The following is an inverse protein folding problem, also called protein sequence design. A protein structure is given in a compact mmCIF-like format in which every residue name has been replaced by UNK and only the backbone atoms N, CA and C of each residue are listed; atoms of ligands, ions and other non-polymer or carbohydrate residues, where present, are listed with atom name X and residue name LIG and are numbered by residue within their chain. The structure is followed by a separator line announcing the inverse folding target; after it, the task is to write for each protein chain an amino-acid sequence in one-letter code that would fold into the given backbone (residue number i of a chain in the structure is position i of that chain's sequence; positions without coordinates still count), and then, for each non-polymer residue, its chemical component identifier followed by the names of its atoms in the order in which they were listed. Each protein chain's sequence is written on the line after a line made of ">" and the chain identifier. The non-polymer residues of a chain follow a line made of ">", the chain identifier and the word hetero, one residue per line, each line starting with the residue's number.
data_IF_646056096071
#
_entry.id   IF_646056096071
#
_cell.length_a   1.000
_cell.length_b   1.000
_cell.length_c   1.000
_cell.angle_alpha   90.00
_cell.angle_beta   90.00
_cell.angle_gamma   90.00
#
_symmetry.space_group_name_H-M   'P 1'
#
loop_
_entity.id
_entity.type
_entity.pdbx_description
1 polymer ?
#
# COMPACT_ATOMS: atom_id res chain seq x y z
N UNK A 1 25.24 -0.76 29.30
CA UNK A 1 24.90 0.25 28.14
C UNK A 1 23.74 -0.20 27.00
N UNK A 2 23.59 -1.79 27.03
CA UNK A 2 22.52 -1.94 26.37
C UNK A 2 21.38 -2.12 26.57
N UNK A 3 20.82 -1.99 27.95
CA UNK A 3 19.41 -1.73 28.51
C UNK A 3 18.93 -0.60 28.24
N UNK A 4 19.88 0.55 28.01
CA UNK A 4 19.65 2.07 28.07
C UNK A 4 19.27 2.12 26.64
N UNK A 5 20.24 1.64 25.30
CA UNK A 5 19.96 1.89 24.17
C UNK A 5 18.71 0.98 23.99
N UNK A 6 18.07 -0.41 24.21
CA UNK A 6 17.12 -1.05 24.07
C UNK A 6 15.76 -0.03 24.70
N UNK A 7 16.21 0.58 25.40
CA UNK A 7 14.93 1.25 26.02
C UNK A 7 14.40 2.78 25.37
N UNK A 8 15.70 3.08 24.67
CA UNK A 8 15.77 4.26 23.83
C UNK A 8 14.97 3.45 22.53
N UNK A 9 15.27 2.53 22.30
CA UNK A 9 14.56 1.90 20.81
C UNK A 9 12.71 1.77 21.13
N UNK A 10 12.53 1.40 22.19
CA UNK A 10 11.25 0.78 22.26
C UNK A 10 10.63 2.26 22.57
N UNK A 11 11.18 3.33 23.65
CA UNK A 11 10.16 4.36 23.23
C UNK A 11 10.19 5.22 21.91
N UNK A 12 11.06 5.31 21.37
CA UNK A 12 11.04 5.83 19.74
C UNK A 12 9.90 5.01 19.16
N UNK A 13 9.72 3.54 19.44
CA UNK A 13 8.74 2.85 18.49
C UNK A 13 7.54 3.14 19.12
N UNK A 14 7.34 3.59 20.63
CA UNK A 14 6.01 3.88 21.08
C UNK A 14 5.46 4.46 20.74
N UNK A 15 6.50 5.81 20.26
CA UNK A 15 6.38 7.06 20.03
C UNK A 15 5.22 7.16 18.68
N UNK A 16 6.05 6.42 17.86
CA UNK A 16 5.90 6.39 16.50
C UNK A 16 4.49 5.39 16.15
N UNK A 17 4.12 4.74 16.86
CA UNK A 17 3.31 4.11 16.88
C UNK A 17 2.41 4.51 17.35
N UNK A 18 2.13 5.34 18.63
CA UNK A 18 1.09 5.88 18.94
C UNK A 18 1.01 7.41 17.78
N UNK A 19 1.76 8.21 17.03
CA UNK A 19 1.83 9.22 16.28
C UNK A 19 1.20 8.44 14.93
N UNK A 20 1.73 7.54 14.53
CA UNK A 20 0.80 6.69 13.61
C UNK A 20 -0.65 6.41 13.80
N UNK A 21 -0.76 5.67 14.52
CA UNK A 21 -2.54 5.78 14.97
C UNK A 21 -3.31 7.05 15.11
N UNK A 22 -2.57 8.41 16.25
CA UNK A 22 -3.48 9.50 15.69
C UNK A 22 -3.63 9.90 14.41
N UNK A 23 -2.64 10.03 13.53
CA UNK A 23 -2.29 10.62 12.16
C UNK A 23 -3.50 9.60 11.23
N UNK A 24 -3.34 8.46 11.78
CA UNK A 24 -4.86 7.52 11.04
C UNK A 24 -5.85 7.67 11.45
N UNK A 25 -6.71 8.53 12.47
CA UNK A 25 -7.70 8.64 12.79
C UNK A 25 -8.20 10.23 12.70
N UNK A 26 -7.08 10.78 12.22
CA UNK A 26 -7.52 12.53 11.99
C UNK A 26 -6.91 12.59 10.45
N UNK A 27 -6.66 12.10 9.85
CA UNK A 27 -6.51 11.94 8.54
C UNK A 27 -7.76 12.49 7.38
N UNK A 28 -7.36 13.16 6.79
CA UNK A 28 -8.73 13.88 6.10
C UNK A 28 -8.20 13.36 4.73
N UNK A 29 -7.07 12.96 4.40
CA UNK A 29 -7.04 12.01 2.91
C UNK A 29 -7.19 13.21 1.71
N UNK A 30 -6.93 14.03 1.83
CA UNK A 30 -6.61 15.25 0.73
C UNK A 30 -5.36 15.18 0.05
N UNK A 31 -5.14 15.80 -1.60
CA UNK A 31 -3.92 15.45 -2.05
C UNK A 31 -3.23 16.49 -1.49
N UNK A 32 -1.90 16.18 -1.38
CA UNK A 32 -0.70 17.18 -1.50
C UNK A 32 -0.95 18.56 -2.46
N UNK A 33 -1.01 18.14 -3.62
CA UNK A 33 -1.20 18.59 -5.04
C UNK A 33 -2.16 18.71 -6.08
N UNK A 34 -2.98 18.96 -6.67
CA UNK A 34 -3.34 18.30 -7.72
C UNK A 34 -2.99 17.81 -8.79
N UNK A 35 -1.42 17.61 -8.77
CA UNK A 35 -0.28 16.52 -9.31
C UNK A 35 0.15 15.90 -8.56
N UNK A 36 -0.06 15.68 -7.47
CA UNK A 36 0.30 14.61 -6.43
C UNK A 36 -0.80 14.41 -5.43
N UNK A 37 -1.33 13.34 -6.00
CA UNK A 37 -2.66 12.87 -5.61
C UNK A 37 -2.21 11.93 -4.39
N UNK A 38 -1.58 12.67 -3.08
CA UNK A 38 -1.06 11.48 -2.00
C UNK A 38 -1.21 12.03 -0.96
N UNK A 39 -1.50 11.44 0.32
CA UNK A 39 -1.82 11.60 1.70
C UNK A 39 -0.21 12.53 2.02
N UNK A 40 -0.62 12.96 3.00
CA UNK A 40 0.53 13.91 4.34
C UNK A 40 0.89 13.09 5.09
N UNK A 41 0.21 12.23 5.26
CA UNK A 41 0.88 10.92 6.42
C UNK A 41 1.70 10.12 5.77
N UNK A 42 1.47 10.20 4.72
CA UNK A 42 2.68 8.61 3.78
C UNK A 42 3.76 9.28 3.54
N UNK A 43 3.74 10.89 3.83
CA UNK A 43 5.38 11.37 3.76
C UNK A 43 6.19 11.70 5.02
N UNK A 44 4.93 11.95 5.92
CA UNK A 44 5.32 11.83 7.29
C UNK A 44 5.66 10.23 7.90
N UNK A 45 5.36 9.61 7.35
CA UNK A 45 5.60 8.09 8.23
C UNK A 45 7.00 7.57 7.68
N UNK A 46 6.73 7.48 6.31
CA UNK A 46 8.37 7.46 5.85
C UNK A 46 9.36 7.86 5.97
N UNK A 47 9.07 9.93 6.50
CA UNK A 47 10.44 10.57 6.30
C UNK A 47 11.01 10.18 8.03
N UNK A 48 9.73 10.01 9.10
CA UNK A 48 9.87 10.27 10.65
C UNK A 48 10.31 8.52 10.80
N UNK A 49 10.23 7.57 10.04
CA UNK A 49 11.07 6.47 10.16
C UNK A 49 12.53 6.39 9.49
N UNK A 50 12.57 6.93 8.84
CA UNK A 50 14.15 7.48 8.22
C UNK A 50 14.97 8.27 8.99
N UNK A 51 14.26 9.14 9.60
CA UNK A 51 14.82 10.10 11.03
C UNK A 51 15.52 9.31 12.46
N UNK A 52 13.98 8.09 12.48
CA UNK A 52 14.66 7.46 13.49
C UNK A 52 15.56 6.81 13.43
N UNK A 53 15.76 6.04 12.36
CA UNK A 53 16.96 5.35 11.88
C UNK A 53 17.72 5.82 11.99
N UNK A 54 18.11 6.99 11.11
CA UNK A 54 19.36 8.04 11.47
C UNK A 54 19.60 8.69 12.69
N UNK A 55 18.70 8.34 13.22
CA UNK A 55 18.65 8.68 15.03
C UNK A 55 19.42 8.01 15.89
N UNK A 56 19.45 6.65 15.48
CA UNK A 56 19.84 5.70 16.20
C UNK A 56 21.84 5.59 15.95
N UNK A 57 21.92 5.93 14.16
CA UNK A 57 23.06 5.46 14.26
C UNK A 57 24.08 7.34 14.31
N UNK A 58 23.28 8.12 14.56
CA UNK A 58 23.63 9.19 14.75
C UNK A 58 24.48 9.29 16.09
N UNK A 59 24.23 8.59 16.85
CA UNK A 59 24.71 8.64 18.47
C UNK A 59 26.24 7.95 18.13
N UNK A 60 26.63 7.69 17.18
CA UNK A 60 28.25 6.89 17.15
C UNK A 60 29.00 5.89 18.24
N UNK A 61 27.52 5.28 18.76
CA UNK A 61 27.72 4.31 19.86
C UNK A 61 28.12 2.78 18.86
N UNK A 62 28.95 2.01 19.74
CA UNK A 62 28.82 0.80 19.13
C UNK A 62 27.51 -0.46 19.17
N UNK A 63 26.59 -0.18 18.19
CA UNK A 63 25.28 -1.34 18.28
C UNK A 63 25.50 -2.42 18.03
N UNK A 64 24.55 -3.32 19.04
CA UNK A 64 24.51 -4.45 18.43
C UNK A 64 23.19 -4.85 17.61
N UNK A 65 24.23 -6.01 16.73
CA UNK A 65 22.75 -6.11 15.53
C UNK A 65 21.22 -6.53 16.12
N UNK A 66 21.08 -7.17 17.50
CA UNK A 66 19.96 -7.10 17.99
C UNK A 66 18.95 -6.22 18.39
N UNK A 67 19.66 -5.10 18.47
CA UNK A 67 19.10 -3.43 18.61
C UNK A 67 18.81 -2.90 17.32
N UNK A 68 19.73 -3.11 16.36
CA UNK A 68 19.22 -2.56 14.79
C UNK A 68 18.13 -3.44 14.21
N UNK A 69 18.07 -4.56 14.08
CA UNK A 69 16.76 -5.71 13.88
C UNK A 69 15.49 -5.03 14.77
N UNK A 70 15.86 -4.76 16.35
CA UNK A 70 14.61 -4.59 16.81
C UNK A 70 14.33 -3.53 16.19
N UNK A 71 14.91 -2.33 15.84
CA UNK A 71 14.33 -1.12 15.44
C UNK A 71 13.77 -1.08 13.97
N UNK A 72 14.31 -2.17 13.51
CA UNK A 72 13.91 -2.23 11.89
C UNK A 72 13.00 -3.33 11.97
N UNK A 73 12.68 -4.69 13.04
CA UNK A 73 11.36 -5.12 13.19
C UNK A 73 10.20 -4.15 13.51
N UNK A 74 10.31 -3.41 14.65
CA UNK A 74 9.62 -2.27 15.13
C UNK A 74 8.78 -1.17 14.30
N UNK A 75 9.69 -0.22 13.06
CA UNK A 75 9.08 0.46 11.60
C UNK A 75 8.62 -0.21 11.27
N UNK A 76 9.38 -1.84 10.84
CA UNK A 76 8.33 -2.54 9.83
C UNK A 76 6.76 -2.68 9.94
N UNK A 77 6.59 -3.38 11.61
CA UNK A 77 5.29 -3.36 12.06
C UNK A 77 4.39 -2.20 12.11
N UNK A 78 5.27 -0.91 12.32
CA UNK A 78 4.43 0.21 12.06
C UNK A 78 3.96 0.51 11.21
N UNK A 79 4.54 0.30 10.29
CA UNK A 79 4.10 0.56 8.12
C UNK A 79 3.66 -0.17 8.14
N UNK A 80 3.27 -1.67 8.41
CA UNK A 80 2.46 -2.65 8.13
C UNK A 80 1.08 -1.72 8.81
N UNK A 81 1.21 -1.82 10.08
CA UNK A 81 0.05 -1.04 10.43
C UNK A 81 -0.84 -0.04 9.83
N UNK A 82 -0.15 0.85 9.42
CA UNK A 82 -0.56 2.15 8.15
C UNK A 82 -1.17 1.54 6.97
N UNK A 83 -0.24 0.53 6.34
CA UNK A 83 -0.93 -0.26 5.16
C UNK A 83 -2.16 -1.14 5.49
N UNK A 84 -2.22 -1.57 6.32
CA UNK A 84 -3.40 -2.22 6.80
C UNK A 84 -4.72 -1.48 7.27
N UNK A 85 -4.39 -0.24 8.06
CA UNK A 85 -5.70 0.56 8.17
C UNK A 85 -5.70 1.51 6.98
N UNK A 86 -5.21 1.49 5.77
CA UNK A 86 -5.75 1.90 4.32
C UNK A 86 -6.16 1.26 3.39
N UNK A 87 -6.00 0.10 3.95
CA UNK A 87 -6.24 -1.69 2.91
C UNK A 87 -7.37 -1.78 3.62
N UNK A 88 -8.29 -1.39 5.18
CA UNK A 88 -9.39 -2.21 5.73
C UNK A 88 -10.35 -0.44 5.49
N UNK A 89 -9.87 0.99 4.98
CA UNK A 89 -10.79 1.78 4.23
C UNK A 89 -11.49 1.66 2.48
N UNK A 90 -10.27 1.35 1.84
CA UNK A 90 -10.42 1.42 0.49
C UNK A 90 -11.40 -0.71 -0.09
N UNK A 91 -11.13 -1.12 1.26
CA UNK A 91 -11.82 -2.14 0.62
C UNK A 91 -11.55 -3.30 -0.50
N UNK A 92 -12.29 -3.94 -1.17
CA UNK A 92 -11.92 -5.63 -1.92
C UNK A 92 -11.88 -4.76 -3.25
N UNK A 93 -10.58 -4.90 -4.15
CA UNK A 93 -11.02 -4.67 -5.85
C UNK A 93 -12.38 -4.62 -6.36
N UNK A 94 -13.00 -6.21 -6.03
CA UNK A 94 -14.33 -6.03 -6.42
C UNK A 94 -15.36 -4.85 -6.19
N UNK A 95 -14.98 -4.20 -5.26
CA UNK A 95 -16.03 -3.48 -5.51
C UNK A 95 -16.46 -2.34 -6.55
N UNK A 96 -15.05 -1.94 -7.24
CA UNK A 96 -15.05 -1.18 -7.94
C UNK A 96 -14.58 -1.54 -9.67
N UNK A 97 -14.86 -2.94 -9.54
CA UNK A 97 -15.10 -3.54 -10.88
C UNK A 97 -16.18 -3.86 -11.69
N UNK A 98 -16.78 -3.03 -12.34
CA UNK A 98 -18.03 -3.08 -12.99
C UNK A 98 -18.33 -4.98 -13.35
N UNK A 99 -19.34 -5.26 -13.51
CA UNK A 99 -19.56 -6.69 -13.40
C UNK A 99 -19.72 -6.63 -15.19
N UNK A 100 -19.15 -7.83 -16.01
CA UNK A 100 -18.94 -7.89 -17.14
C UNK A 100 -19.98 -7.45 -17.93
N UNK A 101 -19.92 -6.69 -19.32
CA UNK A 101 -21.40 -6.62 -19.81
C UNK A 101 -21.98 -7.93 -19.96
N UNK A 102 -23.35 -8.24 -19.98
CA UNK A 102 -23.83 -9.22 -20.51
C UNK A 102 -24.08 -9.29 -22.53
N UNK A 103 -23.23 -10.13 -22.98
CA UNK A 103 -22.79 -10.49 -24.33
C UNK A 103 -24.17 -10.15 -25.09
N UNK A 104 -23.98 -8.76 -25.58
CA UNK A 104 -25.14 -8.57 -26.57
C UNK A 104 -24.93 -8.77 -27.94
N UNK A 105 -25.13 -10.14 -28.24
CA UNK A 105 -25.35 -11.06 -29.20
C UNK A 105 -25.50 -9.71 -30.46
N UNK A 106 -24.66 -9.22 -31.19
CA UNK A 106 -24.89 -8.84 -32.33
C UNK A 106 -25.19 -9.37 -33.02
N UNK A 107 -26.74 -10.24 -33.16
CA UNK A 107 -27.12 -10.66 -34.29
C UNK A 107 -27.86 -10.14 -35.54
N UNK A 108 -26.44 -9.97 -36.07
CA UNK A 108 -26.50 -9.61 -37.89
C UNK A 108 -28.00 -10.18 -38.79
N UNK A 109 -28.51 -11.62 -37.80
CA UNK A 109 -29.67 -12.10 -38.15
C UNK A 109 -31.42 -11.05 -38.25
N UNK A 110 -31.16 -9.71 -37.38
CA UNK A 110 -31.89 -8.61 -37.91
C UNK A 110 -31.84 -7.91 -39.00
N UNK A 111 -31.13 -7.90 -39.99
CA UNK A 111 -30.73 -6.92 -41.08
C UNK A 111 -31.49 -7.40 -41.82
N UNK A 112 -31.20 -8.77 -42.08
CA UNK A 112 -31.86 -9.77 -43.09
C UNK A 112 -32.69 -10.12 -43.04
N UNK A 113 -33.53 -9.66 -41.67
CA UNK A 113 -35.10 -10.26 -41.75
C UNK A 113 -36.13 -9.00 -42.18
N UNK A 114 -35.63 -7.54 -42.16
CA UNK A 114 -36.40 -6.63 -42.44
C UNK A 114 -36.54 -6.13 -44.14
N UNK A 115 -35.90 -7.45 -44.39
CA UNK A 115 -36.17 -7.30 -46.44
C UNK A 115 -37.03 -8.30 -46.22
N UNK A 116 -37.36 -8.76 -46.10
CA UNK A 116 -38.36 -10.54 -46.06
C UNK A 116 -39.61 -10.83 -45.21
N UNK A 117 -40.22 -9.51 -44.90
CA UNK A 117 -41.43 -9.60 -43.96
C UNK A 117 -42.23 -8.32 -44.18
N UNK A 118 -43.21 -8.21 -45.20
CA UNK A 118 -43.17 -6.99 -45.41
C UNK A 118 -45.08 -7.83 -45.75
N UNK A 119 -45.85 -8.35 -44.44
CA UNK A 119 -47.23 -9.05 -44.45
C UNK A 119 -47.43 -9.49 -42.88
N UNK A 120 -47.81 -8.67 -42.12
CA UNK A 120 -48.74 -8.58 -41.19
C UNK A 120 -49.04 -9.70 -39.91
N UNK A 121 -49.38 -9.46 -38.68
CA UNK A 121 -49.04 -9.11 -37.50
C UNK A 121 -49.04 -10.38 -36.57
N UNK A 122 -48.62 -10.53 -35.36
CA UNK A 122 -49.08 -11.07 -34.11
C UNK A 122 -48.58 -12.32 -33.77
N UNK A 123 -47.16 -12.39 -33.06
CA UNK A 123 -46.97 -13.08 -31.92
C UNK A 123 -46.09 -12.58 -30.58
N UNK A 124 -46.69 -12.40 -29.43
CA UNK A 124 -46.04 -12.39 -28.16
C UNK A 124 -45.69 -13.46 -27.49
N UNK A 125 -44.49 -13.66 -27.42
CA UNK A 125 -44.11 -14.82 -26.16
C UNK A 125 -43.97 -14.41 -25.17
N UNK A 126 -44.51 -14.87 -23.96
CA UNK A 126 -44.79 -14.86 -22.30
C UNK A 126 -42.93 -15.62 -22.45
N UNK A 127 -42.76 -14.90 -21.42
CA UNK A 127 -41.51 -15.90 -20.92
C UNK A 127 -41.41 -15.77 -19.16
N UNK A 128 -42.14 -16.45 -18.44
CA UNK A 128 -41.68 -16.52 -16.76
C UNK A 128 -40.24 -17.20 -16.83
N UNK A 129 -39.08 -16.38 -16.47
CA UNK A 129 -37.88 -18.03 -15.63
C UNK A 129 -37.83 -16.72 -14.29
N UNK A 130 -38.25 -17.00 -13.21
CA UNK A 130 -37.19 -16.95 -12.01
C UNK A 130 -36.53 -17.96 -11.94
N UNK A 131 -35.30 -17.03 -11.11
CA UNK A 131 -34.04 -18.03 -10.69
C UNK A 131 -34.26 -17.08 -9.47
N UNK A 132 -34.32 -18.29 -8.58
CA UNK A 132 -34.08 -17.76 -7.14
C UNK A 132 -32.77 -17.62 -7.33
N UNK A 133 -31.83 -16.74 -6.12
CA UNK A 133 -30.50 -16.90 -6.24
C UNK A 133 -30.49 -16.87 -4.26
N UNK A 134 -30.02 -17.80 -4.36
CA UNK A 134 -29.81 -19.11 -3.34
C UNK A 134 -28.78 -17.69 -2.18
N UNK A 135 -29.12 -17.68 -0.87
CA UNK A 135 -28.01 -16.96 0.22
C UNK A 135 -26.73 -18.00 0.14
N UNK A 136 -26.22 -18.03 0.05
CA UNK A 136 -24.71 -18.88 0.50
C UNK A 136 -24.43 -17.81 1.88
N UNK A 137 -24.73 -18.59 3.24
CA UNK A 137 -24.36 -17.93 4.17
C UNK A 137 -22.80 -18.04 4.49
N UNK A 138 -22.73 -16.79 4.69
CA UNK A 138 -21.27 -17.11 5.09
C UNK A 138 -21.02 -15.58 5.76
N UNK A 139 -20.48 -15.89 7.08
CA UNK A 139 -20.48 -14.63 8.09
C UNK A 139 -20.09 -13.32 7.68
N UNK A 140 -21.10 -12.57 7.20
CA UNK A 140 -20.57 -11.02 6.30
C UNK A 140 -20.85 -9.89 6.76
N UNK A 141 -21.69 -10.09 8.10
CA UNK A 141 -22.13 -8.60 8.98
C UNK A 141 -20.63 -7.39 8.86
N UNK A 142 -19.35 -7.94 8.56
CA UNK A 142 -18.54 -7.15 8.72
C UNK A 142 -18.13 -6.54 7.46
N UNK A 143 -17.79 -7.22 6.55
CA UNK A 143 -17.70 -6.92 5.37
C UNK A 143 -18.39 -5.75 4.27
N UNK A 144 -19.62 -6.18 4.44
CA UNK A 144 -20.56 -5.67 3.80
C UNK A 144 -20.65 -3.96 4.23
N UNK A 145 -20.37 -3.45 5.41
CA UNK A 145 -20.13 -2.36 6.08
C UNK A 145 -18.89 -1.53 5.63
N UNK A 146 -17.79 -2.20 5.44
CA UNK A 146 -16.38 -2.24 4.32
C UNK A 146 -16.64 -1.82 3.05
N UNK A 147 -17.08 -2.42 2.67
CA UNK A 147 -17.24 -2.66 0.90
C UNK A 147 -18.30 -1.64 0.45
N UNK A 148 -19.75 -1.39 1.40
CA UNK A 148 -20.38 0.12 1.16
C UNK A 148 -19.78 1.45 1.51
N UNK A 149 -18.96 1.61 2.39
CA UNK A 149 -17.73 2.41 2.89
C UNK A 149 -16.94 2.54 1.79
N UNK A 150 -16.45 1.58 1.26
CA UNK A 150 -15.35 1.70 0.11
C UNK A 150 -16.48 2.35 -1.30
N UNK A 151 -17.23 1.68 -1.70
CA UNK A 151 -17.90 2.23 -2.48
C UNK A 151 -18.89 3.52 -2.31
N UNK A 152 -18.86 4.36 -1.33
CA UNK A 152 -18.96 5.71 -0.99
C UNK A 152 -18.25 6.71 -1.13
N UNK A 153 -16.76 6.11 -1.29
CA UNK A 153 -15.35 6.69 -1.55
C UNK A 153 -15.62 7.82 -2.69
N UNK A 154 -15.50 8.65 -2.89
CA UNK A 154 -15.06 9.72 -4.63
C UNK A 154 -13.80 8.57 -4.83
N UNK A 155 -14.02 9.15 -6.32
CA UNK A 155 -12.60 8.53 -7.11
C UNK A 155 -11.32 9.54 -6.61
N UNK A 156 -11.49 10.45 -6.49
CA UNK A 156 -9.68 11.12 -5.71
C UNK A 156 -9.57 10.71 -5.18
N UNK A 157 -10.67 10.23 -3.40
CA UNK A 157 -10.24 10.00 -1.64
C UNK A 157 -9.58 8.51 -2.61
N UNK A 158 -10.41 7.51 -2.74
CA UNK A 158 -9.58 6.30 -3.24
C UNK A 158 -8.58 6.44 -4.01
N UNK A 159 -8.04 6.79 -5.18
CA UNK A 159 -6.40 7.33 -5.68
C UNK A 159 -5.63 8.22 -4.60
N UNK A 160 -6.16 8.78 -3.62
CA UNK A 160 -5.13 9.33 -3.16
C UNK A 160 -4.68 8.20 -1.93
N UNK A 161 -5.22 7.30 -1.46
CA UNK A 161 -5.32 5.97 -0.71
C UNK A 161 -4.15 4.81 -1.10
N UNK A 162 -4.23 4.71 -2.67
CA UNK A 162 -4.00 4.01 -2.79
C UNK A 162 -2.86 4.56 -3.92
N UNK A 163 -2.28 5.89 -3.89
CA UNK A 163 -1.02 6.56 -4.18
C UNK A 163 -0.19 6.75 -2.49
N UNK A 164 -0.72 6.40 -1.65
CA UNK A 164 -0.50 6.76 -0.45
C UNK A 164 0.29 5.28 -0.48
N UNK A 165 -0.43 3.61 -0.41
CA UNK A 165 0.33 2.60 -0.84
C UNK A 165 1.44 2.46 -1.14
N UNK A 166 0.80 2.94 -2.55
CA UNK A 166 2.40 3.05 -3.51
C UNK A 166 3.71 3.80 -3.61
N UNK A 167 3.36 4.66 -2.52
CA UNK A 167 4.71 5.66 -2.31
C UNK A 167 4.96 5.21 -1.00
N UNK A 168 4.23 4.57 -0.21
CA UNK A 168 4.90 3.48 0.96
C UNK A 168 5.68 2.34 0.38
N UNK A 169 5.40 1.88 -0.79
CA UNK A 169 6.10 0.63 -1.09
C UNK A 169 7.26 1.32 -2.00
N UNK A 170 7.42 1.87 -2.49
CA UNK A 170 8.59 2.50 -3.09
C UNK A 170 9.27 3.02 -2.47
N UNK A 171 9.32 3.89 -1.37
CA UNK A 171 9.72 3.99 -0.36
C UNK A 171 10.89 3.10 0.68
N UNK A 172 10.55 1.92 0.72
CA UNK A 172 10.89 0.34 1.54
C UNK A 172 12.76 0.38 1.52
N UNK A 173 12.69 -0.19 -0.19
CA UNK A 173 13.88 -0.32 -0.65
C UNK A 173 15.12 0.90 -0.21
N UNK A 174 14.73 2.27 -0.73
CA UNK A 174 15.51 3.65 -0.18
C UNK A 174 15.49 3.52 1.37
N UNK A 175 14.88 3.11 2.19
CA UNK A 175 14.55 3.39 3.92
C UNK A 175 15.76 2.16 4.34
N UNK A 176 15.63 0.53 3.27
CA UNK A 176 16.67 -0.45 3.38
C UNK A 176 17.97 -0.28 2.96
N UNK A 177 18.42 0.54 2.07
CA UNK A 177 19.39 0.89 1.59
C UNK A 177 20.09 2.13 2.63
N UNK A 178 19.11 3.50 3.36
CA UNK A 178 19.82 3.43 4.83
C UNK A 178 20.16 2.88 5.54
N UNK A 179 19.85 1.92 6.26
CA UNK A 179 19.95 1.17 7.41
C UNK A 179 21.45 0.46 6.69
N UNK A 180 21.28 -0.15 5.80
CA UNK A 180 22.55 -0.74 5.07
C UNK A 180 23.65 -0.03 5.16
N UNK A 181 23.53 1.13 4.33
CA UNK A 181 24.88 2.36 4.51
C UNK A 181 25.22 2.51 5.89
N UNK A 182 24.57 2.83 6.62
CA UNK A 182 24.71 3.42 8.00
C UNK A 182 25.35 1.86 9.03
N UNK A 183 24.59 0.86 8.41
CA UNK A 183 25.23 -0.20 9.38
C UNK A 183 26.65 -0.44 9.01
N UNK A 184 26.71 -0.41 7.76
CA UNK A 184 28.50 -0.76 7.14
C UNK A 184 29.26 0.81 7.44
N UNK A 185 29.09 1.91 7.83
CA UNK A 185 29.58 3.00 8.36
C UNK A 185 30.05 2.31 10.02
N UNK A 186 28.90 2.34 10.13
CA UNK A 186 28.99 1.72 11.82
C UNK A 186 30.57 0.68 12.20
N UNK A 187 30.30 -0.40 11.38
CA UNK A 187 30.73 -1.55 11.16
C UNK A 187 32.28 -1.13 10.90
N UNK A 188 32.58 -0.34 10.02
CA UNK A 188 34.30 -0.18 9.22
C UNK A 188 34.69 1.04 10.02
N UNK A 189 33.91 1.92 11.06
CA UNK A 189 34.49 2.75 11.81
C UNK A 189 35.23 1.84 13.29
N UNK A 190 34.75 1.04 13.80
CA UNK A 190 34.91 0.20 14.66
C UNK A 190 36.18 -0.56 14.28
N UNK A 191 37.37 0.17 13.97
CA UNK A 191 38.64 -0.88 13.70
C UNK A 191 39.39 -1.86 14.30
N UNK A 192 38.91 -2.85 13.74
CA UNK A 192 39.44 -4.20 13.65
C UNK A 192 39.61 -5.60 14.35
N UNK A 193 38.54 -6.35 13.68
CA UNK A 193 39.20 -7.72 13.75
C UNK A 193 38.50 -8.74 12.74
N UNK A 194 38.97 -8.96 11.88
CA UNK A 194 38.48 -10.16 10.76
C UNK A 194 37.82 -11.43 11.14
N UNK A 195 36.94 -12.22 10.61
CA UNK A 195 36.17 -13.17 10.85
C UNK A 195 35.32 -13.18 11.72
N UNK A 196 34.06 -13.62 11.49
CA UNK A 196 32.98 -14.45 11.19
C UNK A 196 31.44 -13.72 11.02
N UNK A 197 30.69 -14.09 10.05
CA UNK A 197 30.01 -13.65 9.92
C UNK A 197 28.82 -13.11 10.34
N UNK A 198 28.44 -11.93 9.81
CA UNK A 198 26.88 -11.82 8.93
C UNK A 198 27.07 -11.01 8.11
N UNK A 199 27.60 -10.68 6.83
CA UNK A 199 27.63 -9.83 5.80
C UNK A 199 26.83 -9.23 5.64
N UNK A 200 26.20 -8.60 6.35
CA UNK A 200 24.62 -7.61 5.89
C UNK A 200 23.55 -8.21 5.63
N UNK A 201 23.61 -9.85 5.32
CA UNK A 201 22.66 -10.60 4.93
C UNK A 201 20.95 -10.14 5.15
N UNK A 202 21.09 -10.48 6.57
CA UNK A 202 20.40 -10.09 7.20
C UNK A 202 19.29 -8.72 6.69
N UNK A 203 19.95 -7.42 6.75
CA UNK A 203 19.27 -6.31 6.17
C UNK A 203 18.38 -6.70 4.73
N UNK A 204 18.61 -7.39 4.34
CA UNK A 204 17.49 -7.56 3.23
C UNK A 204 16.31 -8.17 3.38
N UNK A 205 15.51 -7.67 3.02
CA UNK A 205 14.43 -7.81 3.36
C UNK A 205 13.58 -7.26 4.97
N UNK A 206 14.14 -6.20 5.69
CA UNK A 206 14.02 -5.95 6.90
C UNK A 206 12.57 -5.34 7.08
N UNK A 207 12.23 -4.83 5.97
CA UNK A 207 10.83 -4.30 5.82
C UNK A 207 9.87 -5.27 4.43
N UNK A 208 10.46 -6.53 4.86
CA UNK A 208 9.37 -7.85 3.63
C UNK A 208 7.90 -7.78 4.61
N UNK A 209 7.67 -7.56 5.78
CA UNK A 209 6.32 -7.46 6.12
C UNK A 209 5.43 -6.52 5.68
N UNK A 210 5.84 -4.75 5.47
CA UNK A 210 5.20 -4.28 4.91
C UNK A 210 5.07 -4.45 3.52
N UNK A 211 5.81 -4.84 2.97
CA UNK A 211 6.06 -4.72 1.14
C UNK A 211 4.94 -6.03 1.07
N UNK A 212 5.24 -6.81 1.90
CA UNK A 212 4.22 -8.36 1.44
C UNK A 212 2.43 -7.23 2.15
N UNK A 213 2.26 -7.04 2.77
CA UNK A 213 1.17 -6.52 3.56
C UNK A 213 0.70 -5.46 2.41
N UNK A 214 1.70 -4.40 1.82
CA UNK A 214 1.33 -3.34 0.77
C UNK A 214 0.92 -4.24 -0.85
N UNK A 215 1.63 -5.28 -1.32
CA UNK A 215 1.36 -6.11 -1.92
C UNK A 215 0.19 -6.97 -2.03
N UNK A 216 -0.21 -7.40 -0.78
CA UNK A 216 -1.35 -7.99 -0.52
C UNK A 216 -2.84 -6.85 -0.86
N UNK A 217 -2.55 -5.85 -0.29
CA UNK A 217 -3.36 -4.86 -0.46
C UNK A 217 -3.63 -4.55 -2.36
N UNK A 218 -2.77 -4.66 -2.98
CA UNK A 218 -2.67 -4.68 -4.29
C UNK A 218 -2.62 -5.69 -5.27
N UNK A 219 -4.07 -6.65 -4.36
CA UNK A 219 -4.65 -8.06 -4.96
C UNK A 219 -4.95 -7.12 -6.15
N UNK A 220 -5.12 -5.94 -6.63
CA UNK A 220 -5.57 -4.99 -7.77
C UNK A 220 -3.93 -5.61 -8.57
N UNK A 221 -4.22 -6.82 -9.50
CA UNK A 221 -3.04 -7.44 -10.38
C UNK A 221 -2.52 -6.41 -11.67
N UNK A 222 -2.63 -4.73 -11.16
CA UNK A 222 -2.11 -3.91 -11.98
C UNK A 222 -0.70 -4.60 -12.37
N UNK A 223 -0.83 -5.21 -13.53
CA UNK A 223 1.05 -5.21 -13.85
C UNK A 223 1.52 -3.95 -13.79
N UNK A 224 3.22 -3.86 -13.67
CA UNK A 224 3.63 -2.62 -13.17
C UNK A 224 3.96 -1.29 -14.69
N UNK A 225 2.58 -2.32 -15.79
CA UNK A 225 2.55 -1.11 -16.76
C UNK A 225 1.64 0.23 -17.19
N UNK A 226 0.40 0.12 -15.78
CA UNK A 226 -0.30 1.00 -16.09
C UNK A 226 -0.53 2.14 -15.08
N UNK A 227 0.41 2.73 -14.40
CA UNK A 227 0.86 3.81 -13.81
C UNK A 227 1.47 4.69 -15.05
N UNK A 228 1.20 5.67 -15.75
CA UNK A 228 2.16 6.62 -16.35
C UNK A 228 3.60 7.01 -14.91
N UNK A 229 4.65 5.96 -14.73
CA UNK A 229 5.92 6.81 -14.12
C UNK A 229 6.40 8.14 -15.41
N UNK A 230 5.37 9.06 -14.43
CA UNK A 230 5.72 10.73 -14.89
C UNK A 230 5.82 11.33 -13.51
N UNK A 231 6.43 11.36 -12.36
CA UNK A 231 6.53 12.57 -11.59
C UNK A 231 7.98 12.04 -10.33
N UNK A 232 8.75 11.08 -10.86
CA UNK A 232 10.04 11.54 -10.14
C UNK A 232 11.41 11.50 -11.32
N UNK A 233 11.97 12.95 -11.10
CA UNK A 233 12.29 13.29 -12.25
C UNK A 233 12.54 14.97 -12.99
N UNK A 234 12.24 15.47 -12.01
CA UNK A 234 12.25 17.19 -12.25
C UNK A 234 13.26 17.84 -10.69
N UNK A 235 14.18 17.54 -10.09
CA UNK A 235 14.53 18.39 -9.40
C UNK A 235 16.01 18.29 -9.05
N UNK A 236 16.83 18.22 -10.12
CA UNK A 236 18.57 18.36 -10.06
C UNK A 236 18.63 19.36 -11.16
N UNK A 237 20.16 20.33 -10.94
CA UNK A 237 20.94 21.06 -11.80
C UNK A 237 19.60 22.57 -11.91
N UNK A 238 19.96 23.51 -11.33
CA UNK A 238 20.16 25.09 -12.17
C UNK A 238 21.54 25.31 -11.51
N UNK A 239 22.32 25.91 -11.89
CA UNK A 239 23.45 26.24 -11.22
C UNK A 239 23.45 28.19 -11.77
N UNK A 240 23.52 29.04 -10.77
CA UNK A 240 23.38 30.49 -10.79
C UNK A 240 24.40 30.83 -9.78
#
# INVERSE_FOLDING_TARGET
>A
MAPLLFHWVQSQLAQLGAWTSRILESESWQPISPSRLLSRSAIEIVKIATETIEGLFGMQLPLPVDLVRCLTEGIDAVLQRYAKAVQEQVGSPDVYIPPPPALTRYKKDLAAKAEASETSPKVTPKNRSAVPSTPSGHDHEGSDLAEERAAALSAESLLVRLNSLHYLGAGLPDMEGVVRDRWEEAVSGAAGSSSELDSGHWLHGVFEGADVTISQSCGWRFTRSCFPVSLVGAAKASPG
#
